data_IF_454643869339
#
_entry.id   IF_454643869339
#
_cell.length_a   1.000
_cell.length_b   1.000
_cell.length_c   1.000
_cell.angle_alpha   90.00
_cell.angle_beta   90.00
_cell.angle_gamma   90.00
#
_symmetry.space_group_name_H-M   'P 1'
#
loop_
_entity.id
_entity.type
_entity.pdbx_description
1 polymer ?
#
# COMPACT_ATOMS: atom_id res chain seq x y z
N UNK A 1 5.39 -37.99 -20.79
CA UNK A 1 6.21 -36.83 -21.57
C UNK A 1 7.04 -35.94 -20.58
N UNK A 2 8.71 -35.98 -20.64
CA UNK A 2 9.28 -35.01 -19.48
C UNK A 2 8.82 -33.97 -19.75
N UNK A 3 8.55 -33.21 -18.16
CA UNK A 3 8.71 -31.72 -18.11
C UNK A 3 10.15 -31.35 -18.20
N UNK A 4 10.72 -31.26 -19.31
CA UNK A 4 11.81 -30.02 -19.16
C UNK A 4 11.94 -29.06 -18.61
N UNK A 5 12.78 -29.10 -17.05
CA UNK A 5 12.72 -28.05 -16.47
C UNK A 5 13.79 -27.36 -17.07
N UNK A 6 13.26 -25.94 -17.16
CA UNK A 6 14.15 -24.51 -17.25
C UNK A 6 15.00 -24.35 -16.21
N UNK A 7 16.41 -24.77 -16.01
CA UNK A 7 16.81 -24.34 -15.51
C UNK A 7 17.22 -23.05 -15.39
N UNK A 8 16.84 -22.42 -14.19
CA UNK A 8 17.45 -20.55 -14.15
C UNK A 8 18.66 -20.49 -13.18
N UNK A 9 19.51 -19.97 -13.73
CA UNK A 9 20.44 -19.51 -12.85
C UNK A 9 20.45 -19.17 -11.65
N UNK A 10 21.30 -20.04 -10.26
CA UNK A 10 20.87 -19.64 -8.84
C UNK A 10 20.72 -18.50 -8.34
N UNK A 11 20.49 -18.13 -7.22
CA UNK A 11 20.08 -17.03 -6.79
C UNK A 11 21.43 -15.77 -6.23
N UNK A 12 21.60 -14.83 -6.68
CA UNK A 12 22.91 -13.79 -6.95
C UNK A 12 22.40 -13.18 -5.06
N UNK A 13 23.60 -13.35 -4.12
CA UNK A 13 23.78 -12.79 -3.00
C UNK A 13 24.81 -12.00 -2.73
N UNK A 14 24.69 -10.90 -2.14
CA UNK A 14 26.10 -9.88 -1.74
C UNK A 14 27.01 -10.70 -0.65
N UNK A 15 26.50 -11.30 0.24
CA UNK A 15 27.29 -11.98 1.38
C UNK A 15 27.81 -13.35 0.99
N UNK A 16 29.19 -13.86 1.99
CA UNK A 16 29.25 -15.23 1.82
C UNK A 16 30.18 -14.95 3.39
N UNK A 17 29.97 -16.66 3.43
CA UNK A 17 31.52 -16.80 4.71
C UNK A 17 32.49 -17.33 4.08
N UNK A 18 33.71 -17.33 4.28
CA UNK A 18 34.58 -18.26 4.31
C UNK A 18 34.68 -19.29 5.09
N UNK A 19 35.44 -20.52 4.70
CA UNK A 19 35.58 -21.73 5.53
C UNK A 19 36.00 -21.74 6.81
N UNK A 20 36.62 -20.72 7.50
CA UNK A 20 37.21 -19.82 8.42
C UNK A 20 36.21 -19.39 8.90
N UNK A 21 35.19 -18.88 9.21
CA UNK A 21 33.60 -18.37 9.60
C UNK A 21 34.06 -16.64 9.36
N UNK A 22 34.91 -15.91 8.55
CA UNK A 22 35.04 -14.85 8.40
C UNK A 22 33.81 -14.69 6.96
N UNK A 23 32.83 -13.66 7.81
CA UNK A 23 31.97 -12.71 6.45
C UNK A 23 32.69 -12.02 5.18
N UNK A 24 32.42 -12.00 4.13
CA UNK A 24 32.51 -11.77 3.02
C UNK A 24 31.80 -10.61 2.82
N UNK A 25 31.41 -9.49 2.16
CA UNK A 25 30.76 -8.34 1.76
C UNK A 25 30.76 -7.48 0.25
N UNK A 26 30.11 -8.16 -0.93
CA UNK A 26 29.90 -7.20 -1.75
C UNK A 26 29.62 -5.40 -1.41
N UNK A 27 29.59 -5.23 -0.65
CA UNK A 27 29.33 -3.68 -0.04
C UNK A 27 30.37 -3.54 0.62
N UNK A 28 31.70 -3.91 0.70
CA UNK A 28 32.57 -3.01 0.96
C UNK A 28 33.61 -3.02 0.21
N UNK A 29 34.65 -2.39 0.67
CA UNK A 29 35.51 -1.84 -0.58
C UNK A 29 36.34 -2.68 -0.85
N UNK A 30 36.39 -3.11 -2.06
CA UNK A 30 37.41 -4.02 -3.11
C UNK A 30 37.92 -3.27 -3.88
N UNK A 31 39.25 -3.93 -4.19
CA UNK A 31 39.86 -3.91 -5.62
C UNK A 31 39.73 -5.11 -6.37
N UNK A 32 39.25 -5.43 -7.73
CA UNK A 32 39.66 -6.55 -8.66
C UNK A 32 40.52 -7.58 -8.09
N UNK A 33 41.78 -6.94 -8.44
CA UNK A 33 42.51 -7.70 -8.07
C UNK A 33 42.70 -8.67 -6.78
N UNK A 34 41.99 -8.27 -5.94
CA UNK A 34 42.16 -8.88 -3.80
C UNK A 34 40.99 -10.01 -4.33
N UNK A 35 39.64 -9.26 -5.19
CA UNK A 35 38.83 -10.02 -5.11
C UNK A 35 39.30 -12.05 -6.26
N UNK A 36 40.13 -11.69 -6.84
CA UNK A 36 40.16 -12.40 -7.88
C UNK A 36 41.13 -13.32 -6.96
N UNK A 37 42.33 -12.84 -6.36
CA UNK A 37 43.15 -13.78 -5.55
C UNK A 37 42.42 -14.31 -4.28
N UNK A 38 41.26 -13.68 -4.10
CA UNK A 38 40.46 -14.34 -2.78
C UNK A 38 39.84 -15.68 -3.44
N UNK A 39 39.69 -15.29 -4.41
CA UNK A 39 38.45 -16.48 -5.49
C UNK A 39 39.67 -17.64 -5.58
N UNK A 40 40.62 -17.23 -5.51
CA UNK A 40 41.66 -18.73 -6.27
C UNK A 40 42.19 -19.10 -4.70
N UNK A 41 42.05 -18.26 -4.13
CA UNK A 41 42.36 -19.05 -2.27
C UNK A 41 41.26 -19.63 -1.24
N UNK A 42 40.44 -19.09 -1.64
CA UNK A 42 39.49 -19.52 -0.73
C UNK A 42 37.90 -19.76 -1.29
N UNK A 43 37.21 -20.43 -0.47
CA UNK A 43 35.83 -20.68 -0.74
C UNK A 43 34.94 -20.48 -0.18
N UNK A 44 33.82 -19.73 -1.14
CA UNK A 44 32.72 -19.30 -0.31
C UNK A 44 31.25 -19.68 -0.11
N UNK A 45 31.45 -19.92 0.69
CA UNK A 45 29.47 -20.71 1.49
C UNK A 45 28.88 -19.48 1.89
N UNK A 46 27.28 -20.35 1.58
CA UNK A 46 26.00 -19.70 1.49
C UNK A 46 26.29 -19.83 3.61
N UNK A 47 25.89 -18.71 3.80
CA UNK A 47 25.49 -18.52 5.25
C UNK A 47 24.18 -19.03 5.53
N UNK A 48 23.14 -19.82 4.59
CA UNK A 48 22.41 -20.11 5.10
C UNK A 48 21.78 -21.73 5.15
N UNK A 49 22.20 -22.21 4.27
CA UNK A 49 22.25 -23.30 3.69
C UNK A 49 23.67 -24.09 3.74
N UNK A 50 24.74 -23.18 3.90
CA UNK A 50 25.55 -23.98 4.24
C UNK A 50 26.46 -24.73 2.66
N UNK A 51 26.02 -24.41 1.81
CA UNK A 51 26.32 -25.13 0.03
C UNK A 51 27.08 -23.57 -0.03
N UNK A 52 28.58 -24.69 -1.21
CA UNK A 52 29.27 -23.66 -1.82
C UNK A 52 29.13 -22.73 -2.47
N UNK A 53 29.22 -21.09 -2.96
CA UNK A 53 28.36 -20.26 -4.08
C UNK A 53 29.85 -19.91 -4.50
N UNK A 54 29.72 -19.52 -5.72
CA UNK A 54 30.78 -19.05 -6.47
C UNK A 54 30.56 -16.89 -6.52
N UNK A 55 32.03 -16.68 -6.52
CA UNK A 55 32.12 -14.61 -6.31
C UNK A 55 32.49 -14.78 -7.97
N UNK A 56 31.03 -13.84 -8.82
CA UNK A 56 31.04 -13.41 -9.91
C UNK A 56 31.11 -11.93 -10.04
N UNK A 57 32.86 -11.73 -10.77
CA UNK A 57 33.30 -10.48 -10.75
C UNK A 57 32.77 -9.90 -12.22
N UNK A 58 31.61 -9.54 -12.74
CA UNK A 58 30.96 -9.58 -13.77
C UNK A 58 31.65 -7.43 -14.35
N UNK A 59 31.68 -7.23 -15.64
CA UNK A 59 32.46 -6.01 -15.34
C UNK A 59 31.03 -5.27 -16.11
N UNK A 60 29.60 -6.02 -16.26
CA UNK A 60 28.61 -5.71 -16.67
C UNK A 60 27.11 -5.17 -15.25
N UNK A 61 27.55 -6.59 -14.59
CA UNK A 61 26.73 -6.66 -13.38
C UNK A 61 27.56 -6.51 -12.04
N UNK A 62 26.63 -5.97 -10.98
CA UNK A 62 27.51 -5.46 -10.00
C UNK A 62 27.98 -7.07 -9.36
N UNK A 63 29.02 -7.10 -8.93
CA UNK A 63 29.96 -8.08 -8.11
C UNK A 63 28.92 -9.18 -7.24
N UNK A 64 28.87 -10.41 -6.82
CA UNK A 64 28.40 -11.13 -6.18
C UNK A 64 28.08 -12.49 -5.92
N UNK A 65 27.45 -13.13 -4.91
CA UNK A 65 27.93 -14.39 -5.19
C UNK A 65 26.66 -15.49 -5.39
N UNK A 66 27.09 -16.30 -6.13
CA UNK A 66 25.75 -17.44 -6.99
C UNK A 66 25.88 -18.59 -6.35
N UNK A 67 25.03 -19.36 -6.48
CA UNK A 67 25.07 -20.95 -6.20
C UNK A 67 25.94 -21.58 -7.11
N UNK A 68 26.19 -22.79 -6.89
CA UNK A 68 26.37 -24.11 -8.27
C UNK A 68 24.84 -23.81 -8.63
N UNK A 69 25.21 -24.65 -10.10
CA UNK A 69 23.97 -25.26 -11.01
C UNK A 69 23.35 -26.01 -10.43
N UNK A 70 22.06 -25.96 -10.12
CA UNK A 70 21.62 -27.56 -9.17
C UNK A 70 21.52 -27.41 -7.83
N UNK A 71 21.93 -26.38 -6.70
CA UNK A 71 22.04 -26.23 -5.41
C UNK A 71 21.04 -24.77 -5.48
N UNK A 72 19.61 -25.82 -5.10
CA UNK A 72 18.75 -24.67 -4.30
C UNK A 72 18.97 -24.86 -2.75
N UNK A 73 19.24 -23.35 -2.78
CA UNK A 73 19.07 -23.21 -0.56
C UNK A 73 17.68 -23.40 -0.55
N UNK A 74 17.59 -23.68 0.72
CA UNK A 74 16.19 -23.79 1.52
C UNK A 74 15.55 -22.53 1.46
N UNK A 75 15.83 -21.26 1.82
CA UNK A 75 15.37 -20.00 1.24
C UNK A 75 15.22 -19.72 0.12
N UNK A 76 14.46 -20.54 -1.04
CA UNK A 76 14.31 -19.96 -2.41
C UNK A 76 13.44 -18.74 -2.40
N UNK A 77 14.35 -17.93 -3.20
CA UNK A 77 14.48 -16.65 -3.51
C UNK A 77 14.54 -16.79 -5.19
N UNK A 78 13.73 -15.65 -5.85
CA UNK A 78 13.95 -15.38 -7.18
C UNK A 78 15.05 -15.01 -7.34
N UNK A 79 15.46 -15.23 -8.54
CA UNK A 79 16.92 -14.48 -9.46
C UNK A 79 17.00 -12.93 -9.04
N UNK A 80 17.48 -12.75 -8.06
CA UNK A 80 17.82 -11.20 -7.64
C UNK A 80 18.15 -10.52 -9.06
N UNK A 81 17.35 -9.30 -9.66
CA UNK A 81 17.55 -8.62 -10.89
C UNK A 81 19.30 -7.65 -10.45
N UNK A 82 19.75 -7.01 -11.57
CA UNK A 82 20.79 -6.58 -10.97
C UNK A 82 20.35 -4.70 -10.25
N UNK A 83 19.48 -4.59 -10.94
CA UNK A 83 18.73 -3.59 -10.20
C UNK A 83 18.33 -3.55 -8.98
N UNK A 84 17.90 -4.57 -8.41
CA UNK A 84 17.06 -4.51 -6.89
C UNK A 84 18.66 -5.35 -6.24
N UNK A 85 20.00 -5.77 -6.80
CA UNK A 85 21.45 -5.71 -5.52
C UNK A 85 21.89 -4.64 -5.93
N UNK A 86 21.86 -3.69 -6.74
CA UNK A 86 22.02 -2.37 -6.44
C UNK A 86 21.13 -1.47 -5.53
N UNK A 87 20.33 -1.21 -5.30
CA UNK A 87 18.83 -0.82 -4.96
C UNK A 87 19.14 -1.51 -3.48
N UNK A 88 19.07 -2.43 -3.32
CA UNK A 88 19.42 -2.71 -1.59
C UNK A 88 20.71 -2.92 -0.85
N UNK A 89 21.86 -2.35 -1.82
CA UNK A 89 23.33 -1.68 -1.52
C UNK A 89 23.33 -0.17 -0.87
N UNK A 90 22.46 0.72 -2.06
CA UNK A 90 22.53 1.53 -1.88
C UNK A 90 21.67 1.86 -0.39
N UNK A 91 20.76 1.62 -0.49
CA UNK A 91 19.92 1.45 0.95
C UNK A 91 20.84 1.35 2.13
N UNK A 92 21.50 0.16 1.67
CA UNK A 92 22.53 -0.18 3.20
C UNK A 92 23.43 1.00 3.04
N UNK A 93 24.39 1.72 2.25
CA UNK A 93 25.13 2.35 1.99
C UNK A 93 24.88 4.04 2.58
N UNK A 94 23.53 4.09 2.48
CA UNK A 94 22.64 5.63 2.72
C UNK A 94 22.59 5.60 4.13
N UNK A 95 22.28 4.16 4.73
CA UNK A 95 21.69 4.37 6.35
C UNK A 95 23.53 4.15 6.67
N UNK A 96 24.49 3.88 6.59
CA UNK A 96 25.63 3.75 7.11
C UNK A 96 26.05 4.70 6.95
N UNK A 97 25.98 5.96 5.85
CA UNK A 97 26.72 7.42 5.79
C UNK A 97 25.58 8.26 6.66
N UNK A 98 24.86 7.81 7.28
CA UNK A 98 24.68 8.56 8.13
C UNK A 98 24.40 8.08 9.62
N UNK A 99 25.18 7.23 9.99
CA UNK A 99 25.91 6.97 10.94
C UNK A 99 24.99 5.67 11.45
N UNK A 100 24.09 5.15 11.27
CA UNK A 100 22.96 4.10 11.38
C UNK A 100 23.87 2.69 11.47
N UNK A 101 23.71 1.90 12.35
CA UNK A 101 24.33 0.79 12.61
C UNK A 101 23.57 -0.30 11.39
N UNK A 102 24.08 -0.41 10.33
CA UNK A 102 22.99 -1.31 9.29
C UNK A 102 23.84 -2.81 9.36
N UNK A 103 23.71 -3.97 8.91
CA UNK A 103 24.08 -5.21 8.42
C UNK A 103 23.08 -5.60 7.12
N UNK A 104 23.57 -5.81 5.54
CA UNK A 104 22.95 -6.24 4.62
C UNK A 104 23.09 -7.50 4.91
N UNK A 105 21.76 -8.27 4.38
CA UNK A 105 21.50 -9.17 4.06
C UNK A 105 21.60 -10.40 5.16
N UNK A 106 21.34 -9.96 6.39
CA UNK A 106 21.93 -10.89 7.61
C UNK A 106 20.72 -12.08 8.17
N UNK A 107 21.50 -13.40 8.18
CA UNK A 107 20.01 -14.18 8.21
C UNK A 107 19.18 -14.13 9.72
N UNK A 108 18.26 -14.23 9.93
CA UNK A 108 17.66 -14.53 11.15
C UNK A 108 16.94 -15.80 11.29
N UNK A 109 17.89 -16.63 12.68
CA UNK A 109 17.56 -18.27 12.40
C UNK A 109 16.46 -18.55 13.09
N UNK A 110 15.81 -17.66 13.95
CA UNK A 110 14.77 -17.71 14.92
C UNK A 110 13.26 -18.28 13.85
N UNK A 111 13.28 -17.13 13.06
CA UNK A 111 12.37 -16.69 11.64
C UNK A 111 12.32 -17.07 10.43
N UNK A 112 13.67 -17.88 10.45
CA UNK A 112 14.17 -18.37 9.18
C UNK A 112 14.23 -17.04 8.14
N UNK A 113 14.09 -16.24 8.03
CA UNK A 113 13.76 -14.67 7.19
C UNK A 113 15.34 -14.37 6.98
N UNK A 114 15.73 -13.56 6.35
CA UNK A 114 16.81 -12.89 5.61
C UNK A 114 16.44 -11.25 5.14
N UNK A 115 16.23 -10.03 6.05
CA UNK A 115 15.63 -8.83 5.45
C UNK A 115 17.00 -8.52 4.21
N UNK A 116 16.08 -7.67 3.53
CA UNK A 116 17.65 -7.25 2.34
C UNK A 116 18.48 -6.26 3.12
N UNK A 117 18.05 -5.56 4.30
CA UNK A 117 19.16 -4.79 5.20
C UNK A 117 18.29 -4.71 6.79
N UNK A 118 18.79 -4.68 7.89
CA UNK A 118 18.55 -5.03 9.44
C UNK A 118 19.28 -3.80 9.52
N UNK A 119 18.67 -2.86 10.48
CA UNK A 119 19.24 -1.48 11.37
C UNK A 119 18.75 -1.20 12.45
N UNK A 120 19.70 -0.75 13.36
CA UNK A 120 19.42 0.15 14.87
C UNK A 120 18.86 1.45 14.38
N UNK A 121 17.54 1.67 14.81
CA UNK A 121 17.43 3.51 14.92
C UNK A 121 16.65 3.76 16.31
N UNK A 122 17.46 4.68 17.18
CA UNK A 122 16.36 4.87 18.50
C UNK A 122 16.83 3.86 19.24
N UNK A 123 17.68 2.86 19.27
CA UNK A 123 17.33 1.51 20.48
C UNK A 123 16.25 0.22 19.93
N UNK A 124 16.11 0.83 18.44
CA UNK A 124 15.06 -0.15 17.97
C UNK A 124 15.53 -0.97 16.73
N UNK A 125 14.95 -2.09 16.39
CA UNK A 125 15.61 -2.74 15.40
C UNK A 125 15.01 -3.15 14.19
N UNK A 126 15.13 -2.55 13.01
CA UNK A 126 14.41 -2.40 11.61
C UNK A 126 14.63 -3.12 11.09
N UNK A 127 13.31 -4.00 9.98
CA UNK A 127 13.90 -5.00 8.69
C UNK A 127 13.14 -3.86 7.49
N UNK A 128 14.29 -4.05 6.58
CA UNK A 128 14.22 -3.00 5.34
C UNK A 128 14.21 -4.35 3.98
N UNK A 129 12.90 -4.36 3.99
CA UNK A 129 12.69 -4.85 2.64
C UNK A 129 12.60 -4.26 1.65
N UNK A 130 13.24 -4.83 0.07
CA UNK A 130 13.68 -3.44 -1.30
C UNK A 130 12.97 -4.62 -2.49
N UNK A 131 11.39 -4.66 -2.51
CA UNK A 131 10.87 -5.13 -3.17
C UNK A 131 10.27 -3.92 -4.91
N UNK A 132 11.18 -5.22 -5.76
CA UNK A 132 11.23 -4.71 -7.02
C UNK A 132 10.61 -5.37 -7.98
N UNK A 133 10.02 -6.33 -7.54
CA UNK A 133 9.22 -7.57 -8.51
C UNK A 133 7.76 -7.72 -8.03
N UNK A 134 7.16 -8.19 -8.20
CA UNK A 134 5.05 -8.76 -7.47
C UNK A 134 5.56 -9.59 -5.95
N UNK A 135 5.07 -9.66 -5.38
CA UNK A 135 5.07 -10.21 -4.34
C UNK A 135 3.62 -10.96 -4.05
N UNK A 136 3.13 -12.00 -3.76
CA UNK A 136 2.31 -12.70 -2.95
C UNK A 136 1.42 -11.95 -1.98
N UNK A 137 0.76 -11.53 -1.46
CA UNK A 137 -0.17 -11.14 -0.68
C UNK A 137 0.62 -11.93 1.01
N UNK A 138 0.49 -13.76 0.75
CA UNK A 138 0.75 -14.14 1.40
C UNK A 138 2.34 -14.47 2.20
N UNK A 139 2.95 -14.17 1.28
CA UNK A 139 4.80 -13.83 1.03
C UNK A 139 5.07 -13.00 1.57
N UNK A 140 4.71 -11.93 1.38
CA UNK A 140 4.35 -10.53 2.31
C UNK A 140 3.82 -10.48 3.41
N UNK A 141 2.88 -11.29 4.21
CA UNK A 141 2.29 -10.99 5.66
C UNK A 141 3.19 -11.96 6.00
N UNK A 142 4.18 -13.27 5.82
CA UNK A 142 4.65 -14.32 6.81
C UNK A 142 5.99 -13.79 6.53
N UNK A 143 6.63 -12.52 5.66
CA UNK A 143 7.91 -12.02 5.82
C UNK A 143 7.36 -11.08 7.10
N UNK A 144 6.46 -9.82 7.31
CA UNK A 144 5.92 -8.74 8.16
C UNK A 144 5.76 -9.91 9.06
N UNK A 145 4.98 -10.63 9.36
CA UNK A 145 4.60 -11.27 10.68
C UNK A 145 5.71 -11.89 11.47
N UNK A 146 6.79 -12.13 10.65
CA UNK A 146 8.50 -12.70 10.91
C UNK A 146 9.05 -11.99 11.70
N UNK A 147 9.03 -10.96 11.36
CA UNK A 147 9.52 -9.79 11.84
C UNK A 147 8.85 -9.14 13.30
N UNK A 148 7.61 -8.76 12.86
CA UNK A 148 6.46 -8.45 14.35
C UNK A 148 6.89 -9.54 15.46
N UNK A 149 6.45 -10.71 14.92
CA UNK A 149 7.15 -11.93 16.06
C UNK A 149 8.44 -11.82 16.89
N UNK A 150 9.51 -11.59 16.30
CA UNK A 150 10.76 -11.09 17.28
C UNK A 150 10.52 -9.62 17.62
N UNK A 151 9.55 -9.01 17.70
CA UNK A 151 10.36 -7.60 18.22
C UNK A 151 10.69 -6.77 16.60
N UNK A 152 11.21 -6.91 15.60
CA UNK A 152 11.96 -6.15 14.49
C UNK A 152 10.70 -5.41 13.77
N UNK A 153 11.03 -4.30 13.62
CA UNK A 153 10.30 -3.37 12.91
C UNK A 153 10.37 -3.37 11.11
N UNK A 154 9.07 -4.27 10.51
CA UNK A 154 9.59 -4.21 9.11
C UNK A 154 9.23 -3.05 8.30
N UNK A 155 9.62 -2.53 7.60
CA UNK A 155 10.03 -1.43 6.54
C UNK A 155 9.93 -1.74 4.84
N UNK A 156 9.20 -2.13 3.96
CA UNK A 156 8.86 -2.10 2.94
C UNK A 156 9.10 -0.60 2.30
N UNK A 157 10.20 -0.94 0.99
CA UNK A 157 10.12 -0.03 0.21
C UNK A 157 10.70 -0.65 -1.16
N UNK A 158 9.69 0.22 -2.48
CA UNK A 158 9.22 -0.25 -3.56
C UNK A 158 10.23 0.38 -4.16
N UNK A 159 10.62 -0.48 -5.04
CA UNK A 159 11.86 -0.14 -6.81
C UNK A 159 11.12 1.16 -7.38
N UNK A 160 11.57 2.23 -7.81
CA UNK A 160 11.34 2.85 -8.21
C UNK A 160 10.56 2.59 -9.83
N UNK A 161 10.84 1.19 -10.50
CA UNK A 161 10.10 0.90 -11.63
C UNK A 161 8.59 0.50 -10.95
N UNK A 162 8.37 1.05 -9.96
CA UNK A 162 7.17 0.29 -9.49
C UNK A 162 6.27 1.42 -9.37
N UNK A 163 6.63 2.28 -9.09
CA UNK A 163 6.02 3.93 -9.36
C UNK A 163 5.32 4.03 -10.31
N UNK A 164 4.08 4.15 -10.51
CA UNK A 164 3.12 3.82 -11.51
C UNK A 164 1.81 5.26 -11.52
N UNK A 165 2.82 6.29 -12.08
CA UNK A 165 2.07 7.50 -12.30
C UNK A 165 1.74 7.54 -13.60
N UNK A 166 0.36 7.93 -13.64
CA UNK A 166 -0.51 8.25 -14.68
C UNK A 166 -0.76 9.38 -15.33
N UNK A 167 -1.96 10.05 -14.69
CA UNK A 167 -1.95 11.57 -15.33
C UNK A 167 -1.86 12.60 -13.74
N UNK A 168 -1.25 13.36 -13.84
CA UNK A 168 -1.26 14.55 -13.11
C UNK A 168 -1.04 13.89 -11.33
N UNK A 169 -2.38 13.87 -10.61
CA UNK A 169 -2.20 13.26 -9.22
C UNK A 169 -2.42 11.79 -9.34
N UNK A 170 -2.74 11.18 -9.94
CA UNK A 170 -3.74 9.66 -10.34
C UNK A 170 -2.47 8.68 -10.58
N UNK A 171 -2.48 7.63 -9.35
CA UNK A 171 -1.44 6.49 -9.37
C UNK A 171 -2.26 5.24 -9.70
N UNK A 172 -1.20 3.95 -9.76
CA UNK A 172 -1.84 2.86 -10.18
C UNK A 172 -0.79 2.25 -9.11
N UNK A 173 -1.64 1.33 -7.99
CA UNK A 173 -1.31 1.03 -6.73
C UNK A 173 -1.80 -0.65 -6.88
N UNK A 174 -0.82 -1.67 -6.99
CA UNK A 174 -1.41 -3.38 -6.72
C UNK A 174 -1.43 -3.47 -5.59
N UNK A 175 -2.23 -4.55 -5.14
CA UNK A 175 -2.72 -5.58 -4.12
C UNK A 175 -1.58 -5.42 -3.08
N UNK A 176 -0.32 -6.00 -3.34
CA UNK A 176 0.58 -6.11 -2.17
C UNK A 176 1.42 -5.03 -1.62
N UNK A 177 1.16 -3.52 -2.98
CA UNK A 177 1.67 -2.59 -2.52
C UNK A 177 1.08 -1.82 -1.27
N UNK A 178 -0.65 -2.26 -1.83
CA UNK A 178 -1.46 -1.47 -0.44
C UNK A 178 -0.91 -2.20 0.88
N UNK A 179 -0.04 -2.75 1.22
CA UNK A 179 0.27 -4.00 2.52
C UNK A 179 1.64 -3.35 2.88
N UNK A 180 2.71 -2.26 1.75
CA UNK A 180 3.78 -1.82 1.79
C UNK A 180 3.14 -0.57 2.58
N UNK A 181 2.13 -0.08 2.72
CA UNK A 181 1.67 1.25 3.29
C UNK A 181 2.34 1.06 4.88
N UNK A 182 2.92 1.08 5.51
CA UNK A 182 2.83 1.37 7.43
C UNK A 182 1.73 1.73 7.53
N UNK A 183 1.14 1.41 8.75
CA UNK A 183 0.07 2.04 9.64
C UNK A 183 0.55 2.78 10.77
N UNK A 184 0.35 4.30 10.70
CA UNK A 184 0.81 5.30 11.79
C UNK A 184 -0.54 5.29 12.82
N UNK A 185 -0.92 4.74 14.23
CA UNK A 185 -2.07 5.20 14.47
C UNK A 185 -1.72 6.44 15.12
N UNK A 186 -1.12 7.15 15.26
CA UNK A 186 -0.63 8.66 16.16
C UNK A 186 -0.75 9.76 15.12
N UNK A 187 -0.85 9.28 13.86
CA UNK A 187 -0.63 10.33 12.89
C UNK A 187 -2.09 10.46 11.87
N UNK A 188 -3.22 10.24 12.39
CA UNK A 188 -4.43 10.26 11.03
C UNK A 188 -4.65 9.24 10.50
N UNK A 189 -4.29 7.55 10.43
CA UNK A 189 -4.04 6.30 9.76
C UNK A 189 -3.75 6.82 8.45
N UNK A 190 -2.69 7.86 8.56
CA UNK A 190 -1.96 8.30 6.75
C UNK A 190 -1.02 6.87 6.40
N UNK A 191 -1.41 6.54 5.39
CA UNK A 191 -0.61 5.78 4.60
C UNK A 191 0.30 6.67 3.55
N UNK A 192 1.42 6.15 3.46
CA UNK A 192 2.36 6.44 2.43
C UNK A 192 3.26 5.30 2.23
N UNK A 193 3.75 5.47 0.68
CA UNK A 193 4.34 4.57 0.40
C UNK A 193 6.06 5.44 0.04
N UNK A 194 6.95 4.36 0.79
CA UNK A 194 8.40 4.80 0.27
C UNK A 194 9.03 3.93 -0.76
N UNK A 195 9.56 4.52 -1.84
CA UNK A 195 10.21 4.10 -3.33
C UNK A 195 11.77 4.75 -3.46
N UNK A 196 12.44 3.57 -3.60
CA UNK A 196 13.87 4.00 -4.43
C UNK A 196 14.44 3.34 -5.96
N UNK A 197 15.19 4.33 -6.43
CA UNK A 197 15.26 4.15 -8.03
C UNK A 197 17.01 4.30 -8.06
N UNK A 198 17.76 3.01 -7.84
CA UNK A 198 18.94 3.13 -8.05
C UNK A 198 19.69 3.40 -9.02
N UNK A 199 19.25 3.71 -10.29
CA UNK A 199 19.61 3.88 -11.53
C UNK A 199 19.52 5.37 -11.51
N UNK A 200 18.74 5.66 -10.79
CA UNK A 200 18.37 8.03 -11.09
C UNK A 200 19.04 8.56 -9.49
N UNK A 201 19.36 7.71 -8.33
CA UNK A 201 19.77 7.73 -7.28
C UNK A 201 18.78 8.33 -7.01
N UNK A 202 17.30 8.39 -6.41
CA UNK A 202 16.21 9.13 -5.99
C UNK A 202 15.70 8.20 -5.00
N UNK A 203 15.06 8.65 -4.20
CA UNK A 203 14.30 8.49 -3.33
C UNK A 203 12.46 9.02 -3.94
N UNK A 204 11.67 8.13 -3.54
CA UNK A 204 10.22 9.08 -3.96
C UNK A 204 9.07 8.36 -2.86
N UNK A 205 8.23 9.16 -2.62
CA UNK A 205 6.94 9.03 -1.80
C UNK A 205 6.23 9.49 -1.96
N UNK A 206 5.12 8.33 -1.93
CA UNK A 206 3.29 8.78 -2.07
C UNK A 206 3.00 8.76 -0.85
N UNK A 207 2.35 10.26 -0.40
CA UNK A 207 1.63 10.42 0.44
C UNK A 207 0.22 10.24 0.33
N UNK A 208 -0.73 10.73 1.50
CA UNK A 208 -1.56 11.30 1.51
C UNK A 208 -2.90 10.08 0.00
N UNK A 209 -2.21 8.60 0.04
CA UNK A 209 -2.87 8.06 -0.82
C UNK A 209 -4.69 7.48 -0.54
N UNK A 210 -5.32 8.05 -1.42
CA UNK A 210 -6.39 8.08 -1.40
C UNK A 210 -7.52 7.43 -2.22
N UNK A 211 -7.52 5.87 -2.14
CA UNK A 211 -8.01 5.00 -3.77
C UNK A 211 -9.38 5.21 -3.71
N UNK A 212 -9.98 5.40 -4.65
CA UNK A 212 -11.05 4.98 -5.59
C UNK A 212 -11.39 4.15 -6.57
N UNK A 213 -10.50 3.16 -6.25
CA UNK A 213 -10.74 1.91 -7.09
C UNK A 213 -10.21 0.55 -6.21
N UNK A 214 -10.01 -0.81 -7.06
CA UNK A 214 -8.91 -1.27 -6.20
C UNK A 214 -7.58 -0.93 -6.43
N UNK A 215 -7.06 -0.67 -7.72
CA UNK A 215 -5.94 -0.28 -7.76
C UNK A 215 -5.47 1.01 -8.52
N UNK A 216 -6.34 2.29 -8.30
CA UNK A 216 -5.93 3.53 -8.74
C UNK A 216 -6.57 4.28 -7.35
N UNK A 217 -5.40 5.71 -7.30
CA UNK A 217 -5.64 6.03 -5.64
C UNK A 217 -4.98 7.59 -6.68
N UNK A 218 -5.88 8.71 -5.86
CA UNK A 218 -5.40 9.85 -5.88
C UNK A 218 -3.85 10.26 -4.82
N UNK A 219 -2.68 10.85 -4.78
CA UNK A 219 -1.88 10.71 -3.90
C UNK A 219 -0.49 12.18 -4.70
N UNK A 220 0.24 12.32 -3.35
CA UNK A 220 0.56 13.35 -3.27
C UNK A 220 2.02 12.85 -3.40
N UNK A 221 3.06 13.35 -4.43
CA UNK A 221 4.28 12.51 -4.58
C UNK A 221 5.64 13.48 -4.64
N UNK A 222 6.46 13.45 -3.42
CA UNK A 222 7.76 13.83 -3.10
C UNK A 222 8.62 13.14 -4.06
N UNK A 223 9.59 13.79 -4.55
CA UNK A 223 11.01 12.98 -4.87
C UNK A 223 12.21 13.69 -4.28
N UNK A 224 13.66 13.07 -3.96
CA UNK A 224 14.25 13.52 -3.77
C UNK A 224 15.78 12.81 -3.68
N UNK A 225 16.70 13.57 -3.56
CA UNK A 225 18.02 13.12 -3.92
C UNK A 225 18.47 12.02 -3.18
N UNK A 226 18.81 11.02 -3.30
CA UNK A 226 19.88 9.80 -2.59
C UNK A 226 20.77 10.29 -1.91
N UNK A 227 21.61 11.71 -2.10
CA UNK A 227 22.34 12.40 -1.11
C UNK A 227 21.75 13.49 -0.55
N UNK A 228 20.35 13.70 -0.80
CA UNK A 228 19.68 14.97 0.68
C UNK A 228 20.52 14.74 2.05
N UNK A 229 19.90 15.77 2.19
CA UNK A 229 19.70 15.59 3.89
C UNK A 229 18.86 14.92 4.92
N UNK A 230 18.08 13.93 4.04
CA UNK A 230 16.92 13.61 4.58
C UNK A 230 17.44 12.27 5.49
N UNK A 231 16.51 12.71 6.62
CA UNK A 231 17.36 11.79 7.38
C UNK A 231 16.13 10.26 7.08
N UNK A 232 16.37 8.75 8.03
CA UNK A 232 15.97 7.72 8.07
C UNK A 232 14.54 8.24 8.76
N UNK A 233 14.65 8.55 9.76
CA UNK A 233 13.60 9.55 10.31
C UNK A 233 12.66 9.69 9.65
N UNK A 234 13.36 10.67 9.17
CA UNK A 234 11.98 11.72 8.35
C UNK A 234 11.29 11.02 7.55
N UNK A 235 12.19 10.08 6.45
CA UNK A 235 11.63 9.01 5.28
C UNK A 235 10.72 8.21 5.77
N UNK A 236 10.75 7.76 7.16
CA UNK A 236 9.59 6.95 7.83
C UNK A 236 8.82 7.67 8.72
N UNK A 237 8.30 8.88 8.91
CA UNK A 237 7.93 9.52 9.65
C UNK A 237 6.25 10.02 8.47
N UNK A 238 5.46 10.41 9.53
CA UNK A 238 4.09 10.41 8.36
C UNK A 238 4.57 11.81 8.42
N UNK A 239 3.67 12.66 6.95
CA UNK A 239 3.85 14.18 6.74
C UNK A 239 2.66 14.58 7.22
N UNK A 240 3.11 15.60 7.91
CA UNK A 240 1.90 16.29 8.37
C UNK A 240 1.11 17.34 7.92
N UNK A 241 -0.11 17.37 7.29
CA UNK A 241 -0.66 18.57 6.95
C UNK A 241 -0.84 18.83 5.49
N UNK A 242 -0.39 17.56 4.23
CA UNK A 242 -0.29 18.20 3.16
C UNK A 242 -1.86 17.95 2.76
N UNK A 243 -2.46 19.10 2.05
CA UNK A 243 -3.60 18.97 1.94
C UNK A 243 -4.29 17.89 0.77
N UNK A 244 -5.76 17.60 0.92
CA UNK A 244 -6.89 16.62 -0.02
C UNK A 244 -6.62 17.40 -1.42
N UNK A 245 -6.21 16.28 -2.43
CA UNK A 245 -6.64 17.19 -3.90
C UNK A 245 -8.35 17.31 -4.01
N UNK A 246 -9.34 18.10 -3.72
CA UNK A 246 -10.38 18.22 -3.99
C UNK A 246 -10.66 18.36 -5.43
N UNK A 247 -9.65 19.12 -6.27
CA UNK A 247 -10.18 19.15 -7.40
C UNK A 247 -10.41 17.63 -8.43
N UNK A 248 -9.25 17.13 -8.26
CA UNK A 248 -8.46 16.29 -8.60
C UNK A 248 -9.83 15.11 -8.05
N UNK A 249 -10.63 15.08 -6.53
CA UNK A 249 -11.14 14.19 -6.44
C UNK A 249 -13.54 14.65 -7.21
N UNK A 250 -12.88 15.94 -7.24
CA UNK A 250 -14.18 16.22 -8.07
C UNK A 250 -14.03 15.82 -9.77
N UNK A 251 -13.31 16.21 -10.08
CA UNK A 251 -13.16 15.28 -11.52
C UNK A 251 -12.93 13.95 -11.65
N UNK A 252 -12.51 13.26 -10.80
CA UNK A 252 -12.82 12.03 -10.61
C UNK A 252 -14.28 11.30 -10.30
N UNK A 253 -15.02 12.00 -10.01
CA UNK A 253 -17.05 12.00 -9.42
C UNK A 253 -17.37 12.35 -10.43
N UNK A 254 -17.04 13.09 -11.22
CA UNK A 254 -17.36 14.10 -12.96
C UNK A 254 -17.52 12.34 -13.65
N UNK A 255 -16.15 12.07 -13.62
CA UNK A 255 -16.31 11.22 -14.66
C UNK A 255 -16.91 9.60 -14.02
N UNK A 256 -17.45 9.17 -13.09
CA UNK A 256 -18.05 8.33 -12.69
C UNK A 256 -19.62 8.60 -13.08
N UNK A 257 -19.75 9.87 -13.29
CA UNK A 257 -20.86 10.40 -13.04
C UNK A 257 -21.19 10.28 -15.19
N UNK A 258 -20.56 10.73 -15.80
CA UNK A 258 -20.58 10.75 -17.38
C UNK A 258 -20.12 9.68 -18.08
N UNK A 259 -18.89 8.88 -17.35
CA UNK A 259 -18.55 7.97 -18.34
C UNK A 259 -19.61 6.50 -17.99
N UNK A 260 -19.39 5.87 -18.85
CA UNK A 260 -20.58 4.70 -19.48
C UNK A 260 -20.22 3.24 -18.82
N UNK A 261 -21.33 2.81 -17.61
CA UNK A 261 -20.99 1.74 -17.12
C UNK A 261 -19.95 0.55 -17.93
N UNK A 262 -18.82 0.17 -17.62
CA UNK A 262 -18.01 -0.72 -18.19
C UNK A 262 -18.64 -2.42 -18.26
N UNK A 263 -18.94 -2.81 -19.65
CA UNK A 263 -19.55 -4.51 -19.42
C UNK A 263 -18.85 -5.08 -19.03
N UNK A 264 -17.77 -5.10 -18.66
CA UNK A 264 -17.05 -6.51 -18.42
C UNK A 264 -16.09 -6.21 -16.66
N UNK A 265 -17.42 -5.88 -15.77
CA UNK A 265 -17.08 -5.04 -14.32
C UNK A 265 -16.96 -6.61 -12.94
N UNK A 266 -16.07 -5.74 -12.22
CA UNK A 266 -16.16 -6.62 -10.96
C UNK A 266 -17.52 -7.13 -10.93
N UNK A 267 -17.73 -8.56 -9.82
CA UNK A 267 -18.98 -8.69 -9.03
C UNK A 267 -19.78 -7.77 -8.28
N UNK A 268 -18.79 -6.62 -8.00
CA UNK A 268 -19.31 -5.88 -6.74
C UNK A 268 -20.16 -4.56 -7.94
N UNK A 269 -19.43 -4.17 -8.81
CA UNK A 269 -20.67 -3.02 -9.94
C UNK A 269 -21.51 -3.89 -10.78
N UNK A 270 -21.34 -5.31 -11.17
CA UNK A 270 -22.25 -5.83 -12.12
C UNK A 270 -23.66 -5.83 -11.30
N UNK A 271 -22.84 -6.19 -9.60
CA UNK A 271 -24.25 -6.16 -8.49
C UNK A 271 -25.26 -4.65 -8.53
N UNK A 272 -24.17 -3.55 -8.28
CA UNK A 272 -24.11 -2.43 -8.42
C UNK A 272 -25.26 -1.70 -9.66
N UNK A 273 -25.00 -1.74 -10.48
CA UNK A 273 -25.64 -2.03 -11.70
C UNK A 273 -27.53 -2.62 -11.82
N UNK A 274 -27.42 -3.64 -11.00
CA UNK A 274 -28.62 -4.11 -11.15
C UNK A 274 -29.41 -3.39 -10.47
N UNK A 275 -28.66 -3.23 -8.71
CA UNK A 275 -29.28 -2.19 -7.63
C UNK A 275 -29.84 -1.08 -8.18
N UNK A 276 -28.81 -0.28 -8.84
CA UNK A 276 -29.83 1.01 -9.63
C UNK A 276 -30.83 0.68 -10.47
N UNK A 277 -30.90 -0.64 -11.25
CA UNK A 277 -32.15 -0.82 -11.96
C UNK A 277 -33.53 -0.97 -11.17
N UNK A 278 -33.07 -1.79 -10.47
CA UNK A 278 -34.06 -1.84 -9.51
C UNK A 278 -34.92 -0.88 -8.64
N UNK A 279 -33.94 -0.09 -8.40
CA UNK A 279 -34.18 1.23 -7.84
C UNK A 279 -34.95 2.51 -8.91
N UNK A 280 -34.91 2.34 -10.39
CA UNK A 280 -35.01 3.20 -11.41
C UNK A 280 -34.11 4.48 -11.60
N UNK A 281 -32.70 4.10 -10.67
CA UNK A 281 -31.60 5.08 -10.56
C UNK A 281 -30.58 5.21 -12.16
N UNK A 282 -30.19 6.14 -12.78
CA UNK A 282 -29.70 6.03 -14.06
C UNK A 282 -28.08 6.09 -13.43
N UNK A 283 -27.08 5.22 -13.83
CA UNK A 283 -25.96 5.03 -13.37
C UNK A 283 -25.05 6.08 -13.16
N UNK A 284 -25.36 7.40 -13.80
CA UNK A 284 -24.25 8.34 -13.42
C UNK A 284 -25.17 9.44 -12.23
N UNK A 285 -26.38 9.49 -12.13
CA UNK A 285 -26.91 9.95 -10.82
C UNK A 285 -27.41 9.32 -9.90
N UNK A 286 -26.22 8.31 -9.12
CA UNK A 286 -26.27 8.14 -8.02
C UNK A 286 -26.20 9.59 -6.92
N UNK A 287 -26.75 9.19 -5.72
CA UNK A 287 -26.65 10.09 -4.99
C UNK A 287 -25.44 10.94 -4.54
N UNK A 288 -25.57 12.50 -4.23
CA UNK A 288 -24.90 12.92 -4.64
C UNK A 288 -23.47 13.32 -3.17
N UNK A 289 -23.99 12.79 -2.20
CA UNK A 289 -23.67 12.41 -0.77
C UNK A 289 -22.87 10.98 -0.87
N UNK A 290 -22.87 10.37 -1.99
CA UNK A 290 -21.96 9.03 -2.01
C UNK A 290 -20.83 9.27 -3.22
N UNK A 291 -19.61 8.67 -2.84
CA UNK A 291 -18.54 8.76 -3.61
C UNK A 291 -17.44 9.89 -3.27
N UNK A 292 -17.37 9.70 -1.64
CA UNK A 292 -16.21 10.90 -1.32
C UNK A 292 -15.76 9.96 -0.29
N UNK A 293 -14.26 10.32 -0.31
CA UNK A 293 -13.36 9.91 0.87
C UNK A 293 -13.53 9.87 1.83
N UNK A 294 -13.33 9.02 2.90
CA UNK A 294 -13.26 8.68 4.04
C UNK A 294 -11.90 8.38 4.63
N UNK A 295 -11.16 8.48 5.96
CA UNK A 295 -9.51 8.07 6.60
C UNK A 295 -9.48 6.71 6.40
N UNK A 296 -10.50 5.81 6.63
CA UNK A 296 -10.98 4.26 7.01
C UNK A 296 -10.89 3.74 5.65
N UNK A 297 -10.74 4.51 4.30
CA UNK A 297 -11.26 3.66 3.22
C UNK A 297 -10.32 3.17 2.88
N UNK A 298 -9.00 3.41 3.03
CA UNK A 298 -8.01 2.70 2.14
C UNK A 298 -7.70 1.24 2.05
N UNK A 299 -8.58 0.49 2.70
CA UNK A 299 -9.16 -0.65 3.32
C UNK A 299 -9.56 -1.15 2.59
N UNK A 300 -10.42 -0.87 1.32
CA UNK A 300 -11.59 -0.92 0.72
C UNK A 300 -11.13 -1.19 -0.93
N UNK A 301 -11.52 -2.24 -1.25
CA UNK A 301 -11.09 -2.49 -2.94
C UNK A 301 -12.05 -1.99 -3.64
N UNK A 302 -13.51 -1.72 -3.31
CA UNK A 302 -15.11 -1.41 -3.64
C UNK A 302 -14.97 0.14 -3.61
N UNK A 303 -15.24 0.93 -5.11
CA UNK A 303 -15.10 2.21 -5.37
C UNK A 303 -16.24 3.08 -4.01
N UNK A 304 -16.11 4.01 -3.74
CA UNK A 304 -16.61 4.81 -2.56
C UNK A 304 -18.30 5.01 -3.26
N UNK A 305 -18.30 5.83 -4.46
CA UNK A 305 -19.65 5.46 -5.40
C UNK A 305 -20.21 4.42 -5.25
N UNK A 306 -20.27 3.21 -4.84
CA UNK A 306 -20.87 2.21 -5.08
C UNK A 306 -21.01 1.91 -3.30
N UNK A 307 -19.81 1.56 -2.64
CA UNK A 307 -20.75 1.17 -1.17
C UNK A 307 -21.19 2.20 -0.56
N UNK A 308 -21.15 3.61 -0.87
CA UNK A 308 -22.04 4.85 -0.13
C UNK A 308 -22.92 5.00 -0.90
N UNK A 309 -23.08 4.71 -1.91
CA UNK A 309 -24.85 4.85 -2.74
C UNK A 309 -25.58 3.75 -1.91
N UNK A 310 -24.85 2.78 -1.79
CA UNK A 310 -25.94 1.37 -1.45
C UNK A 310 -26.12 1.63 -0.01
N UNK A 311 -25.43 1.99 1.07
CA UNK A 311 -25.79 2.42 2.33
C UNK A 311 -27.11 3.62 2.25
N UNK A 312 -26.73 4.65 1.24
CA UNK A 312 -28.10 5.55 0.83
C UNK A 312 -28.88 5.10 0.86
N UNK A 313 -29.58 4.55 -0.51
CA UNK A 313 -30.29 3.68 -1.39
C UNK A 313 -31.00 2.97 -0.08
N UNK A 314 -30.69 1.77 0.80
CA UNK A 314 -31.07 0.83 1.29
C UNK A 314 -31.44 1.28 2.73
N UNK A 315 -30.62 2.90 3.51
CA UNK A 315 -31.61 2.43 4.79
C UNK A 315 -31.41 4.60 4.83
N UNK A 316 -31.52 5.28 3.48
CA UNK A 316 -31.62 6.73 3.81
C UNK A 316 -33.27 6.83 2.69
N UNK A 317 -33.32 6.30 1.63
CA UNK A 317 -34.44 6.77 1.09
C UNK A 317 -35.66 6.31 1.15
N UNK A 318 -35.90 4.90 2.37
CA UNK A 318 -36.79 4.64 2.30
C UNK A 318 -37.61 5.45 3.58
N UNK A 319 -36.63 5.80 4.57
CA UNK A 319 -36.86 6.92 5.82
C UNK A 319 -37.55 8.41 5.08
N UNK A 320 -38.49 8.68 6.07
CA UNK A 320 -38.67 10.21 5.92
C UNK A 320 -38.02 11.10 6.79
N UNK A 321 -37.81 12.65 6.56
CA UNK A 321 -37.35 13.36 7.67
C UNK A 321 -37.70 13.49 9.50
N UNK A 322 -37.49 13.53 9.98
CA UNK A 322 -36.97 13.42 11.62
C UNK A 322 -37.45 11.91 12.08
N UNK A 323 -36.77 11.47 10.76
CA UNK A 323 -36.63 9.56 11.66
C UNK A 323 -35.32 9.51 12.15
N UNK A 324 -34.93 8.30 13.10
CA UNK A 324 -33.82 8.15 13.46
C UNK A 324 -33.49 7.32 12.74
N UNK A 325 -31.84 7.34 12.76
CA UNK A 325 -30.88 6.76 12.11
C UNK A 325 -29.64 5.89 13.00
N UNK A 326 -29.36 5.02 13.15
CA UNK A 326 -28.44 4.00 14.08
C UNK A 326 -26.92 3.82 13.68
N UNK A 327 -25.77 4.15 14.27
CA UNK A 327 -24.71 3.61 13.65
C UNK A 327 -24.44 1.73 13.55
N UNK A 328 -25.80 1.39 14.25
CA UNK A 328 -25.52 0.21 14.70
C UNK A 328 -26.61 -0.69 13.17
N UNK A 329 -27.54 0.28 12.68
CA UNK A 329 -28.33 0.10 11.60
C UNK A 329 -27.33 0.18 10.25
N UNK A 330 -26.84 1.18 10.11
CA UNK A 330 -25.66 1.20 9.29
C UNK A 330 -24.27 0.12 9.22
N UNK A 331 -24.37 -0.25 10.48
CA UNK A 331 -23.12 -1.02 10.39
C UNK A 331 -23.34 -2.53 10.44
N UNK A 332 -25.04 -2.82 10.61
CA UNK A 332 -25.53 -4.05 10.14
C UNK A 332 -25.83 -4.47 8.33
N UNK A 333 -26.02 -3.20 7.69
CA UNK A 333 -26.37 -3.58 6.31
C UNK A 333 -25.20 -3.48 5.71
N UNK A 334 -24.14 -2.58 6.05
CA UNK A 334 -22.70 -2.80 5.47
C UNK A 334 -22.09 -3.84 5.60
N UNK A 335 -22.23 -4.78 7.01
CA UNK A 335 -22.12 -6.37 7.36
C UNK A 335 -22.55 -7.21 6.26
N UNK A 336 -23.50 -6.77 6.14
CA UNK A 336 -24.06 -7.76 5.15
C UNK A 336 -23.84 -7.56 3.32
N UNK A 337 -23.75 -6.18 3.21
CA UNK A 337 -23.34 -6.08 2.16
C UNK A 337 -21.99 -6.51 1.42
N UNK A 338 -21.20 -6.82 2.71
CA UNK A 338 -19.93 -7.29 2.79
C UNK A 338 -19.63 -8.77 2.64
N UNK A 339 -20.65 -9.40 3.65
CA UNK A 339 -20.96 -11.19 3.80
C UNK A 339 -21.36 -11.27 2.18
N UNK A 340 -22.42 -10.57 1.84
CA UNK A 340 -23.09 -11.17 0.38
C UNK A 340 -21.72 -11.04 -0.74
N UNK A 341 -20.73 -10.62 -0.80
CA UNK A 341 -19.26 -10.17 -1.84
C UNK A 341 -19.65 -9.40 -2.60
N UNK A 342 -20.80 -8.00 -2.02
CA UNK A 342 -20.54 -6.88 -3.03
C UNK A 342 -19.94 -6.01 -2.94
N UNK A 343 -19.06 -6.05 -1.49
CA UNK A 343 -17.97 -5.33 -0.99
C UNK A 343 -16.65 -5.95 -0.55
N UNK A 344 -15.76 -5.64 -1.77
CA UNK A 344 -14.44 -6.42 -1.33
C UNK A 344 -13.71 -5.12 -0.72
N UNK A 345 -13.14 -6.16 0.82
CA UNK A 345 -11.59 -5.40 1.20
C UNK A 345 -10.78 -5.98 1.28
N UNK A 346 -9.57 -5.20 1.36
CA UNK A 346 -8.01 -5.63 1.06
C UNK A 346 -8.08 -7.03 2.12
N UNK A 347 -7.03 -8.03 1.76
CA UNK A 347 -7.06 -9.26 3.10
C UNK A 347 -7.16 -9.09 4.27
N UNK A 348 -6.80 -7.87 5.11
CA UNK A 348 -6.12 -7.91 6.35
C UNK A 348 -7.52 -7.48 7.06
N UNK A 349 -8.90 -7.49 7.13
CA UNK A 349 -10.07 -7.51 8.01
C UNK A 349 -10.24 -8.31 8.36
N UNK A 350 -10.21 -10.01 8.28
CA UNK A 350 -11.29 -10.88 9.03
C UNK A 350 -11.01 -10.92 10.23
N UNK A 351 -9.89 -10.39 11.01
CA UNK A 351 -9.64 -10.29 12.40
C UNK A 351 -10.73 -8.67 12.95
N UNK A 352 -10.58 -8.40 12.44
CA UNK A 352 -11.34 -6.75 12.57
C UNK A 352 -11.88 -6.24 12.19
N UNK A 353 -13.12 -7.19 11.43
CA UNK A 353 -14.24 -6.62 10.62
C UNK A 353 -14.87 -5.86 11.19
N UNK A 354 -15.74 -6.24 13.13
CA UNK A 354 -16.87 -5.48 13.41
C UNK A 354 -15.90 -3.65 13.93
N UNK A 355 -14.54 -3.95 14.50
CA UNK A 355 -14.03 -2.40 14.44
C UNK A 355 -13.90 -1.50 13.18
N UNK A 356 -13.87 -2.25 12.36
CA UNK A 356 -13.56 -1.45 11.12
C UNK A 356 -14.81 -0.57 10.15
N UNK A 357 -15.86 -1.25 10.53
CA UNK A 357 -16.75 -1.40 9.63
C UNK A 357 -17.93 0.15 10.68
N UNK A 358 -17.26 -0.69 12.29
CA UNK A 358 -17.67 0.61 12.81
C UNK A 358 -17.40 1.89 13.00
N UNK A 359 -16.02 1.96 12.68
CA UNK A 359 -15.17 2.87 12.38
C UNK A 359 -15.59 3.85 10.81
N UNK A 360 -15.84 2.66 9.86
CA UNK A 360 -16.03 3.51 8.48
C UNK A 360 -17.41 3.90 8.46
N UNK A 361 -18.54 3.34 9.16
CA UNK A 361 -19.90 3.99 9.47
C UNK A 361 -20.08 5.59 10.15
N UNK A 362 -18.98 4.88 11.46
CA UNK A 362 -19.15 6.13 12.23
C UNK A 362 -18.43 7.93 11.11
N UNK A 363 -17.06 7.54 10.48
CA UNK A 363 -16.54 8.00 9.55
C UNK A 363 -18.03 8.87 8.47
N UNK A 364 -18.66 8.30 8.36
CA UNK A 364 -19.59 8.23 7.13
C UNK A 364 -21.08 9.04 7.38
N UNK A 365 -21.33 8.58 8.70
CA UNK A 365 -22.06 9.42 9.48
C UNK A 365 -22.24 10.79 9.71
N UNK A 366 -20.79 11.29 10.15
CA UNK A 366 -19.96 12.47 10.32
C UNK A 366 -19.91 12.94 9.24
N UNK A 367 -19.50 12.57 8.01
CA UNK A 367 -19.61 13.17 6.79
C UNK A 367 -21.04 13.47 6.16
N UNK A 368 -22.14 12.45 6.38
CA UNK A 368 -23.54 12.91 6.25
C UNK A 368 -24.03 14.41 6.80
N UNK A 369 -23.37 14.48 8.34
CA UNK A 369 -23.49 15.37 8.97
C UNK A 369 -23.18 16.71 8.84
N UNK A 370 -21.91 16.94 8.31
CA UNK A 370 -20.95 17.93 7.25
C UNK A 370 -22.38 18.32 6.13
N UNK A 371 -22.63 17.27 5.47
CA UNK A 371 -23.68 17.51 4.46
C UNK A 371 -24.86 18.37 5.21
N UNK A 372 -25.37 18.23 6.38
CA UNK A 372 -26.68 18.66 6.83
C UNK A 372 -27.61 17.58 6.65
N UNK A 373 -27.36 16.48 6.08
CA UNK A 373 -28.10 15.38 5.81
C UNK A 373 -29.09 14.76 7.14
N UNK A 374 -28.26 14.57 7.94
CA UNK A 374 -27.96 14.26 9.51
C UNK A 374 -27.84 15.15 10.48
N UNK A 375 -28.32 14.97 11.50
CA UNK A 375 -28.21 16.21 13.43
C UNK A 375 -27.56 15.21 13.89
N UNK A 376 -26.43 15.51 14.82
CA UNK A 376 -26.60 14.31 15.74
C UNK A 376 -27.02 14.61 16.86
N UNK A 377 -27.39 13.21 17.74
CA UNK A 377 -28.32 13.61 18.59
C UNK A 377 -26.96 13.25 19.68
N UNK A 378 -26.71 12.09 19.98
CA UNK A 378 -25.62 11.38 20.48
C UNK A 378 -24.57 10.73 20.03
N UNK A 379 -23.30 9.79 20.18
CA UNK A 379 -22.45 9.22 19.58
C UNK A 379 -22.74 8.19 18.87
N UNK A 380 -24.07 7.66 18.91
CA UNK A 380 -24.23 7.06 18.45
C UNK A 380 -25.60 6.91 17.54
N UNK A 381 -26.23 7.76 17.46
CA UNK A 381 -27.75 8.13 17.42
C UNK A 381 -28.05 9.82 16.30
N UNK A 382 -28.84 9.77 15.81
CA UNK A 382 -28.93 10.50 14.90
C UNK A 382 -30.20 10.42 14.28
N UNK A 383 -30.86 12.21 13.64
CA UNK A 383 -31.94 12.10 13.11
C UNK A 383 -31.65 12.44 11.62
N UNK A 384 -32.60 12.30 10.51
CA UNK A 384 -32.52 12.09 9.45
C UNK A 384 -33.02 13.90 9.55
N UNK A 385 -32.24 14.66 8.68
CA UNK A 385 -32.56 15.75 9.08
C UNK A 385 -33.03 16.81 7.74
N UNK A 386 -32.26 16.64 6.29
CA UNK A 386 -32.55 16.90 5.04
C UNK A 386 -32.57 15.39 4.21
N UNK A 387 -33.71 15.27 3.20
CA UNK A 387 -34.02 14.37 2.58
C UNK A 387 -32.49 14.15 1.61
N UNK A 388 -32.84 13.22 1.23
CA UNK A 388 -31.85 12.75 -0.09
C UNK A 388 -32.05 12.81 -1.32
N UNK A 389 -32.55 13.58 -2.28
CA UNK A 389 -33.22 13.38 -3.71
C UNK A 389 -31.85 12.93 -4.69
N UNK A 390 -32.91 11.73 -5.82
CA UNK A 390 -32.15 11.19 -6.68
C UNK A 390 -32.51 12.73 -8.09
N UNK A 391 -31.38 13.19 -8.12
CA UNK A 391 -31.17 14.52 -9.05
C UNK A 391 -31.39 13.80 -10.72
N UNK A 392 -32.24 14.77 -11.30
CA UNK A 392 -32.92 14.76 -13.06
C UNK A 392 -31.83 14.58 -13.86
N UNK A 393 -30.58 15.50 -13.27
CA UNK A 393 -29.64 16.10 -14.84
C UNK A 393 -28.25 15.65 -14.34
N UNK A 394 -27.16 15.58 -15.17
CA UNK A 394 -26.32 15.08 -14.35
C UNK A 394 -25.20 16.50 -14.36
N UNK A 395 -25.75 17.84 -14.76
CA UNK A 395 -25.42 19.33 -14.70
C UNK A 395 -25.83 19.52 -13.15
N UNK A 396 -27.10 18.81 -12.63
CA UNK A 396 -27.64 19.37 -11.67
C UNK A 396 -26.59 18.29 -10.43
N UNK A 397 -26.13 17.23 -10.71
CA UNK A 397 -25.50 16.39 -10.21
C UNK A 397 -23.81 16.68 -9.91
N UNK A 398 -23.61 17.09 -10.64
CA UNK A 398 -22.18 17.61 -10.73
C UNK A 398 -22.00 18.79 -9.91
N UNK A 399 -22.86 20.04 -9.91
CA UNK A 399 -23.42 21.07 -9.15
C UNK A 399 -23.51 20.68 -8.03
N UNK A 400 -24.41 19.74 -7.61
CA UNK A 400 -24.54 19.26 -5.96
C UNK A 400 -23.44 18.98 -5.68
N UNK A 401 -22.65 17.73 -5.88
CA UNK A 401 -21.03 17.92 -5.75
C UNK A 401 -19.64 18.82 -5.59
N UNK A 402 -20.25 19.81 -6.48
CA UNK A 402 -19.51 21.07 -5.98
C UNK A 402 -19.79 21.75 -4.63
N UNK A 403 -20.78 21.86 -4.53
CA UNK A 403 -21.25 22.52 -3.40
C UNK A 403 -21.11 21.86 -1.88
N UNK A 404 -21.50 20.38 -2.26
CA UNK A 404 -20.96 19.84 -1.33
C UNK A 404 -19.50 19.84 -0.58
N UNK A 405 -18.61 20.03 -2.15
CA UNK A 405 -17.21 19.70 -1.48
C UNK A 405 -16.68 20.76 -0.76
N UNK A 406 -17.54 22.19 -0.98
CA UNK A 406 -17.27 23.54 0.00
C UNK A 406 -17.53 23.00 1.38
N UNK A 407 -18.54 22.32 1.65
CA UNK A 407 -18.92 22.37 2.80
C UNK A 407 -17.93 21.49 3.45
N UNK A 408 -16.94 20.64 3.19
CA UNK A 408 -16.40 19.42 3.16
C UNK A 408 -15.19 20.13 3.87
N UNK A 409 -14.86 20.95 2.64
CA UNK A 409 -13.51 21.55 3.19
C UNK A 409 -13.58 22.86 4.12
N UNK A 410 -14.88 23.49 4.63
CA UNK A 410 -14.91 24.33 5.63
C UNK A 410 -15.07 23.15 7.09
N UNK A 411 -15.35 21.50 7.29
CA UNK A 411 -15.18 20.94 7.80
C UNK A 411 -13.73 20.59 8.54
N UNK A 412 -13.06 20.68 9.59
CA UNK A 412 -11.93 21.00 9.73
C UNK A 412 -11.76 19.06 9.82
N UNK A 413 -12.70 18.80 11.15
CA UNK A 413 -12.26 17.03 11.50
C UNK A 413 -12.34 16.33 10.41
N UNK A 414 -13.05 15.86 9.20
CA UNK A 414 -13.04 15.21 8.23
C UNK A 414 -11.83 15.49 7.26
N UNK A 415 -10.96 16.67 7.31
CA UNK A 415 -10.18 16.91 6.29
C UNK A 415 -8.97 17.11 6.67
N UNK A 416 -8.30 17.28 8.10
CA UNK A 416 -6.96 17.38 8.71
C UNK A 416 -6.82 15.71 9.15
N UNK A 417 -7.38 15.02 8.74
CA UNK A 417 -6.67 13.77 9.20
C UNK A 417 -5.93 12.86 7.63
#
# INVERSE_FOLDING_TARGET
MSKRYITYGGEAMLHAVLENGTRISMADKWHENELNDLRKQQRFICPICQERVILKLGTKRQWHFSHEQNHSCRIWLEPESAYHLQGKLDIYKWLRKQGVKAGLEVYLPVIQQRPDVICKLNGKLYAIEYQCSSLSEERFLDRTNGYNRVGIIPIWILGGNRLRRKQGVHFQIQGFEWLAAPFSPHHGNQKFLIYFCPETKRWARLDRITSYSSNRAIASLSVMKYNSRISVEELIAPTDHLPFNMSAWLKQKKKWRTQPMQPYSSKSYKTFSKWLYIHRIPPGLFPAEAGWFLPTQHEIVTSPHIWQSFLLIQCFLPKKKNERITLEELAYSLTDFIMKGFMVSRENFKQSMNKFVSELVYEYAELLTTFHILKKINSSHYVYQNEISILSTYDEAIKRDQFLSKLKHNTPNLTSI
#
